data_IF_891318349655
#
_entry.id   IF_891318349655
#
_cell.length_a   1.000
_cell.length_b   1.000
_cell.length_c   1.000
_cell.angle_alpha   90.00
_cell.angle_beta   90.00
_cell.angle_gamma   90.00
#
_symmetry.space_group_name_H-M   'P 1'
#
loop_
_entity.id
_entity.type
_entity.pdbx_description
1 polymer ?
#
# COMPACT_ATOMS: atom_id res chain seq x y z
N UNK A 1 9.77 23.16 -45.39
CA UNK A 1 10.34 22.41 -45.33
C UNK A 1 10.44 22.14 -43.82
N UNK A 2 9.41 21.53 -43.33
CA UNK A 2 9.27 21.14 -41.35
C UNK A 2 10.37 19.41 -41.41
N UNK A 3 11.53 19.48 -41.21
CA UNK A 3 11.93 18.10 -40.86
C UNK A 3 11.44 17.59 -39.44
N UNK A 4 10.67 16.92 -39.86
CA UNK A 4 10.16 15.76 -38.70
C UNK A 4 11.75 15.04 -38.19
N UNK A 5 11.48 15.35 -36.74
CA UNK A 5 12.84 14.37 -36.20
C UNK A 5 12.26 13.41 -35.66
N UNK A 6 11.77 12.17 -35.96
CA UNK A 6 11.16 10.96 -34.78
C UNK A 6 12.48 10.62 -34.25
N UNK A 7 12.10 10.86 -33.08
CA UNK A 7 12.76 10.43 -31.53
C UNK A 7 12.49 8.72 -31.84
N UNK A 8 13.74 8.09 -32.50
CA UNK A 8 13.51 6.78 -32.54
C UNK A 8 13.44 5.83 -30.64
N UNK A 9 12.41 6.35 -30.13
CA UNK A 9 12.33 5.09 -28.81
C UNK A 9 12.65 3.88 -28.75
N UNK A 10 14.02 3.46 -28.65
CA UNK A 10 14.87 2.27 -28.46
C UNK A 10 13.59 1.00 -27.64
N UNK A 11 13.04 0.69 -28.26
CA UNK A 11 12.06 -0.76 -27.55
C UNK A 11 12.75 -1.27 -27.09
N UNK A 12 13.00 -1.13 -25.63
CA UNK A 12 13.62 -2.30 -24.38
C UNK A 12 12.32 -2.91 -24.67
N UNK A 13 12.12 -4.29 -24.46
CA UNK A 13 11.03 -5.01 -24.64
C UNK A 13 10.53 -5.32 -22.88
N UNK A 14 9.68 -4.42 -22.76
CA UNK A 14 9.02 -4.04 -21.09
C UNK A 14 8.91 -5.67 -20.59
N UNK A 15 9.29 -6.00 -19.64
CA UNK A 15 8.75 -6.83 -18.87
C UNK A 15 7.47 -7.52 -19.08
N UNK A 16 6.79 -8.74 -19.93
CA UNK A 16 5.19 -8.96 -19.80
C UNK A 16 5.10 -9.14 -18.27
N UNK A 17 4.69 -8.07 -17.75
CA UNK A 17 3.86 -8.82 -16.30
C UNK A 17 2.58 -9.22 -16.44
N UNK A 18 1.69 -9.07 -17.90
CA UNK A 18 1.26 -10.17 -17.54
C UNK A 18 1.64 -11.67 -18.10
N UNK A 19 2.08 -12.14 -19.24
CA UNK A 19 2.42 -13.36 -18.89
C UNK A 19 3.28 -14.20 -17.79
N UNK A 20 4.07 -13.43 -16.61
CA UNK A 20 4.27 -13.17 -15.77
C UNK A 20 3.28 -13.68 -14.68
N UNK A 21 2.14 -13.00 -14.65
CA UNK A 21 1.06 -12.88 -13.62
C UNK A 21 0.17 -14.77 -14.28
N UNK A 22 -0.04 -14.58 -15.56
CA UNK A 22 -0.25 -15.55 -16.15
C UNK A 22 0.32 -17.34 -15.21
N UNK A 23 2.11 -17.27 -15.09
CA UNK A 23 2.40 -18.21 -15.04
C UNK A 23 2.47 -18.60 -13.45
N UNK A 24 2.25 -17.63 -12.96
CA UNK A 24 1.84 -17.67 -11.20
C UNK A 24 0.55 -18.17 -11.11
N UNK A 25 -0.08 -17.60 -12.12
CA UNK A 25 -1.56 -17.85 -11.60
C UNK A 25 -2.34 -19.21 -11.14
N UNK A 26 -1.51 -20.41 -11.95
CA UNK A 26 -2.16 -21.54 -11.98
C UNK A 26 -1.72 -22.33 -10.47
N UNK A 27 -0.69 -22.08 -9.86
CA UNK A 27 -0.02 -21.85 -8.53
C UNK A 27 -0.57 -21.66 -7.29
N UNK A 28 -0.87 -20.12 -7.57
CA UNK A 28 -2.38 -19.65 -6.43
C UNK A 28 -3.35 -20.17 -6.55
N UNK A 29 -4.15 -20.87 -7.87
CA UNK A 29 -5.12 -21.27 -7.45
C UNK A 29 -5.30 -22.98 -7.04
N UNK A 30 -4.26 -23.04 -7.19
CA UNK A 30 -4.09 -25.09 -6.66
C UNK A 30 -3.76 -24.95 -5.18
N UNK A 31 -3.82 -23.67 -4.36
CA UNK A 31 -3.10 -23.57 -3.11
C UNK A 31 -4.92 -22.86 -2.44
N UNK A 32 -5.34 -22.08 -3.35
CA UNK A 32 -6.14 -20.89 -3.15
C UNK A 32 -7.60 -22.04 -2.09
N UNK A 33 -8.13 -23.01 -2.39
CA UNK A 33 -9.13 -23.94 -1.82
C UNK A 33 -8.49 -24.36 -0.09
N UNK A 34 -7.47 -24.69 -0.57
CA UNK A 34 -6.69 -24.86 1.25
C UNK A 34 -6.33 -23.55 1.89
N UNK A 35 -5.68 -22.62 1.59
CA UNK A 35 -5.79 -21.07 2.01
C UNK A 35 -7.09 -20.73 2.54
N UNK A 36 -8.67 -20.88 1.74
CA UNK A 36 -9.79 -20.67 2.46
C UNK A 36 -10.19 -21.48 3.04
N UNK A 37 -10.14 -22.91 3.53
CA UNK A 37 -10.23 -23.74 3.87
C UNK A 37 -9.69 -23.75 5.36
N UNK A 38 -8.94 -23.58 5.52
CA UNK A 38 -7.81 -23.27 6.74
C UNK A 38 -7.60 -21.58 7.48
N UNK A 39 -8.17 -20.91 6.80
CA UNK A 39 -7.96 -19.35 6.85
C UNK A 39 -6.25 -18.52 7.17
N UNK A 40 -5.70 -19.41 6.26
CA UNK A 40 -4.06 -19.64 6.47
C UNK A 40 -4.03 -18.06 5.36
N UNK A 41 -3.36 -17.62 5.51
CA UNK A 41 -2.50 -16.16 4.87
C UNK A 41 -1.87 -16.84 3.89
N UNK A 42 -1.90 -16.56 2.39
CA UNK A 42 -0.68 -16.95 1.36
C UNK A 42 0.34 -16.00 1.16
N UNK A 43 1.32 -16.55 2.19
CA UNK A 43 2.87 -15.40 2.18
C UNK A 43 3.51 -16.07 1.10
N UNK A 44 3.05 -17.55 0.43
CA UNK A 44 3.87 -18.02 -0.34
C UNK A 44 3.64 -17.14 -2.46
N UNK A 45 2.76 -17.00 -2.12
CA UNK A 45 1.94 -15.98 -3.28
C UNK A 45 2.85 -14.69 -3.34
N UNK A 46 2.90 -14.35 -2.36
CA UNK A 46 3.34 -12.50 -2.42
C UNK A 46 4.70 -12.73 -2.43
N UNK A 47 5.68 -13.68 -2.06
CA UNK A 47 7.27 -13.84 -2.53
C UNK A 47 7.20 -14.20 -3.96
N UNK A 48 6.85 -15.34 -4.72
CA UNK A 48 6.40 -15.51 -5.63
C UNK A 48 6.25 -13.75 -6.34
N UNK A 49 5.23 -13.36 -6.62
CA UNK A 49 5.03 -12.04 -7.41
C UNK A 49 6.11 -10.84 -6.39
N UNK A 50 7.00 -10.85 -5.62
CA UNK A 50 8.06 -10.47 -5.76
C UNK A 50 9.24 -10.60 -6.24
N UNK A 51 9.28 -11.66 -6.80
CA UNK A 51 10.64 -12.40 -7.55
C UNK A 51 10.16 -12.24 -9.06
N UNK A 52 8.94 -12.13 -9.04
CA UNK A 52 8.53 -12.18 -10.57
C UNK A 52 8.51 -10.56 -10.51
N UNK A 53 8.19 -9.44 -9.81
CA UNK A 53 8.64 -8.22 -10.19
C UNK A 53 7.22 -7.39 -10.13
N UNK A 54 6.56 -7.88 -10.02
CA UNK A 54 4.78 -7.63 -9.79
C UNK A 54 4.39 -6.59 -8.63
N UNK A 55 5.13 -6.63 -7.81
CA UNK A 55 4.54 -6.07 -6.27
C UNK A 55 5.58 -4.25 -7.06
N UNK A 56 6.46 -4.09 -8.15
CA UNK A 56 6.77 -2.93 -8.64
C UNK A 56 6.35 -2.53 -10.17
N UNK A 57 5.16 -3.48 -10.16
CA UNK A 57 4.23 -3.09 -11.55
C UNK A 57 4.03 -1.16 -11.19
N UNK A 58 3.38 -0.42 -9.98
CA UNK A 58 2.27 0.65 -10.70
C UNK A 58 3.84 1.79 -10.21
N UNK A 59 4.53 1.34 -8.91
CA UNK A 59 5.79 2.38 -8.76
C UNK A 59 6.12 2.58 -10.25
N UNK A 60 6.42 4.34 -10.25
CA UNK A 60 6.84 4.87 -11.27
C UNK A 60 8.39 4.69 -12.01
N UNK A 61 8.45 4.66 -12.95
CA UNK A 61 9.51 4.10 -13.94
C UNK A 61 10.89 4.54 -13.82
N UNK A 62 10.86 6.48 -12.96
CA UNK A 62 12.17 6.97 -12.40
C UNK A 62 12.41 6.44 -10.63
N UNK A 63 11.52 5.73 -10.71
CA UNK A 63 12.04 4.60 -9.33
C UNK A 63 12.31 2.98 -9.39
N UNK A 64 12.16 3.00 -10.94
CA UNK A 64 12.79 1.44 -11.29
C UNK A 64 11.27 0.79 -10.85
N UNK A 65 10.23 1.39 -10.82
CA UNK A 65 9.27 0.02 -11.32
C UNK A 65 8.77 0.26 -12.84
N UNK A 66 8.05 -0.35 -13.35
CA UNK A 66 6.95 -0.11 -14.38
C UNK A 66 6.49 0.77 -15.09
N UNK A 67 5.32 1.39 -14.12
CA UNK A 67 5.03 3.05 -14.40
C UNK A 67 3.62 2.48 -14.71
N UNK A 68 3.27 1.62 -14.74
CA UNK A 68 2.16 0.86 -15.07
C UNK A 68 0.67 1.42 -15.04
N UNK A 69 0.15 1.67 -16.19
CA UNK A 69 -0.88 2.78 -15.62
C UNK A 69 -2.49 1.52 -15.13
N UNK A 70 -3.33 2.28 -15.17
CA UNK A 70 -4.54 1.60 -14.52
C UNK A 70 -5.44 0.14 -15.39
N UNK A 71 -5.27 0.73 -16.32
CA UNK A 71 -6.11 -0.51 -17.19
C UNK A 71 -4.95 -1.41 -17.62
N UNK A 72 -3.32 -1.79 -17.83
CA UNK A 72 -2.74 -2.47 -17.62
C UNK A 72 -2.61 -2.88 -16.17
N UNK A 73 -2.49 -2.26 -14.83
CA UNK A 73 -2.54 -3.09 -13.72
C UNK A 73 -4.15 -4.20 -13.33
N UNK A 74 -5.27 -3.74 -13.64
CA UNK A 74 -6.32 -4.18 -13.99
C UNK A 74 -6.52 -5.76 -14.83
N UNK A 75 -5.86 -5.52 -15.41
CA UNK A 75 -5.83 -6.76 -15.97
C UNK A 75 -4.77 -7.95 -15.47
N UNK A 76 -3.70 -7.19 -14.87
CA UNK A 76 -3.14 -8.46 -14.01
C UNK A 76 -3.60 -8.55 -12.70
N UNK A 77 -4.08 -7.44 -11.75
CA UNK A 77 -5.02 -8.23 -10.84
C UNK A 77 -6.78 -8.72 -11.38
N UNK A 78 -6.94 -8.73 -12.36
CA UNK A 78 -7.92 -9.80 -13.10
C UNK A 78 -7.14 -11.04 -13.29
N UNK A 79 -6.50 -11.32 -13.87
CA UNK A 79 -5.44 -12.88 -13.93
C UNK A 79 -4.96 -13.49 -12.56
N UNK A 80 -4.61 -12.56 -11.36
CA UNK A 80 -4.79 -12.95 -10.20
C UNK A 80 -6.13 -13.33 -9.50
N UNK A 81 -6.66 -12.20 -9.40
CA UNK A 81 -8.17 -12.50 -9.00
C UNK A 81 -9.15 -13.93 -9.45
N UNK A 82 -8.90 -14.60 -10.62
CA UNK A 82 -9.37 -15.52 -10.69
C UNK A 82 -8.44 -16.88 -10.40
N UNK A 83 -7.15 -16.57 -9.94
CA UNK A 83 -6.99 -17.87 -9.48
C UNK A 83 -7.00 -17.65 -8.06
N UNK A 84 -6.43 -16.55 -7.01
CA UNK A 84 -6.97 -16.27 -5.66
C UNK A 84 -7.33 -14.24 -5.53
N UNK A 85 -9.12 -14.54 -5.11
CA UNK A 85 -9.32 -13.72 -4.93
C UNK A 85 -8.17 -12.79 -3.80
N UNK A 86 -8.37 -13.32 -2.66
CA UNK A 86 -7.19 -12.59 -1.23
C UNK A 86 -5.72 -12.04 -1.54
N UNK A 87 -5.35 -13.21 -2.52
CA UNK A 87 -4.15 -12.59 -2.73
C UNK A 87 -3.84 -11.58 -4.04
N UNK A 88 -5.12 -10.93 -4.45
CA UNK A 88 -5.24 -10.06 -5.68
C UNK A 88 -6.03 -8.68 -4.69
N UNK A 89 -6.68 -9.20 -3.35
CA UNK A 89 -7.15 -7.91 -2.68
C UNK A 89 -6.24 -7.41 -2.29
N UNK A 90 -4.94 -8.16 -1.36
CA UNK A 90 -3.89 -6.94 -1.34
C UNK A 90 -3.30 -6.46 -1.38
N UNK A 91 -2.91 -7.28 -3.22
CA UNK A 91 -1.89 -6.47 -4.36
C UNK A 91 -2.70 -5.61 -4.87
N UNK A 92 -4.13 -5.34 -5.19
CA UNK A 92 -4.45 -3.89 -5.45
C UNK A 92 -4.56 -3.19 -4.55
N UNK A 93 -4.72 -2.97 -3.31
CA UNK A 93 -4.17 -2.24 -1.77
C UNK A 93 -2.85 -1.75 -2.21
N UNK A 94 -1.81 -2.44 -2.11
CA UNK A 94 -0.55 -2.14 -2.61
C UNK A 94 -0.50 -1.50 -3.78
N UNK A 95 -1.09 -1.68 -5.24
CA UNK A 95 -0.37 -0.89 -6.17
C UNK A 95 -1.70 0.37 -6.46
N UNK A 96 -3.10 0.50 -5.64
CA UNK A 96 -3.59 1.40 -5.23
C UNK A 96 -2.48 3.18 -4.60
N UNK A 97 -1.97 2.50 -3.50
CA UNK A 97 -1.28 3.28 -2.44
C UNK A 97 -0.53 4.12 -3.45
N UNK A 98 0.52 3.17 -4.50
CA UNK A 98 1.88 3.60 -5.06
C UNK A 98 1.03 4.65 -6.59
N UNK A 99 -0.17 4.18 -6.58
CA UNK A 99 -0.51 5.04 -7.86
C UNK A 99 -1.39 6.65 -7.28
N UNK A 100 -1.47 6.20 -5.89
CA UNK A 100 -1.97 7.56 -5.12
C UNK A 100 -0.88 8.13 -5.24
N UNK A 101 0.51 7.72 -4.28
CA UNK A 101 1.80 8.83 -4.21
C UNK A 101 2.04 9.49 -5.43
N UNK A 102 2.50 8.53 -6.28
CA UNK A 102 3.08 9.00 -7.35
C UNK A 102 2.06 10.40 -8.54
N UNK A 103 1.21 10.33 -8.00
CA UNK A 103 0.24 11.40 -8.25
C UNK A 103 -0.19 12.45 -7.40
N UNK A 104 -0.03 11.71 -5.82
CA UNK A 104 -0.21 13.43 -4.83
C UNK A 104 0.71 14.66 -4.67
N UNK A 105 0.51 15.67 -5.18
CA UNK A 105 1.71 16.47 -4.53
C UNK A 105 1.86 16.93 -3.37
N UNK A 106 0.90 16.21 -2.29
CA UNK A 106 1.23 16.40 -0.88
C UNK A 106 1.95 15.89 -0.44
N UNK A 107 2.07 14.35 -1.15
CA UNK A 107 2.80 12.93 -0.83
C UNK A 107 4.63 13.58 -0.15
N UNK A 108 4.79 13.90 0.56
CA UNK A 108 6.62 13.83 0.78
C UNK A 108 7.38 13.22 0.18
N UNK A 109 7.95 13.69 -0.61
CA UNK A 109 9.18 12.87 -1.90
C UNK A 109 10.05 11.72 -0.99
N UNK A 110 10.55 11.89 -0.11
CA UNK A 110 11.25 11.05 0.43
C UNK A 110 10.51 10.08 1.23
N UNK A 111 9.52 10.05 1.49
CA UNK A 111 8.98 8.73 1.70
C UNK A 111 8.31 7.74 0.63
N UNK A 112 7.75 8.97 -0.74
CA UNK A 112 6.95 8.06 -1.72
C UNK A 112 8.18 7.50 -2.20
N UNK A 113 9.73 7.60 -2.46
CA UNK A 113 10.66 7.03 -3.11
C UNK A 113 11.03 6.75 -1.88
N UNK A 114 11.50 6.41 -0.81
CA UNK A 114 11.40 4.79 -0.04
C UNK A 114 10.65 3.84 0.10
N UNK A 115 9.36 3.90 -0.30
CA UNK A 115 8.71 2.95 0.08
C UNK A 115 8.56 2.42 -1.85
N UNK A 116 8.63 3.13 -2.56
CA UNK A 116 8.82 2.72 -4.06
C UNK A 116 10.43 1.43 -4.38
N UNK A 117 11.17 2.43 -3.88
CA UNK A 117 12.92 1.66 -3.89
C UNK A 117 12.27 0.21 -2.69
N UNK A 118 11.94 0.61 -2.04
CA UNK A 118 11.97 -1.20 -0.82
C UNK A 118 11.13 -2.11 -1.81
N UNK A 119 9.77 -1.67 -2.51
CA UNK A 119 8.61 -2.28 -3.28
C UNK A 119 9.48 -3.17 -4.37
N UNK A 120 10.47 -2.53 -5.22
CA UNK A 120 11.30 -2.86 -6.18
C UNK A 120 12.48 -3.54 -5.88
N UNK A 121 12.91 -3.53 -4.77
CA UNK A 121 14.08 -4.34 -3.88
C UNK A 121 13.73 -5.63 -3.48
N UNK A 122 12.67 -5.74 -3.27
CA UNK A 122 11.48 -7.09 -2.20
C UNK A 122 10.24 -6.54 -1.97
N UNK A 123 10.47 -7.45 -1.56
CA UNK A 123 8.84 -8.01 -0.64
C UNK A 123 8.65 -6.93 0.68
N UNK A 124 7.88 -5.65 -0.13
CA UNK A 124 7.67 -4.63 0.49
C UNK A 124 6.16 -4.16 0.37
N UNK A 125 5.37 -4.51 0.94
CA UNK A 125 3.73 -4.12 0.36
C UNK A 125 3.33 -3.43 1.49
N UNK A 126 2.31 -1.95 0.84
CA UNK A 126 2.01 -1.13 1.75
C UNK A 126 0.49 -1.25 1.32
N UNK A 127 -0.43 -0.58 2.73
CA UNK A 127 -1.40 -0.83 2.83
C UNK A 127 -2.02 0.96 3.80
N UNK A 128 -3.36 1.53 3.23
CA UNK A 128 -3.95 1.95 4.56
C UNK A 128 -4.99 1.59 4.80
N UNK A 129 -4.75 1.99 6.61
CA UNK A 129 -5.67 1.86 7.25
C UNK A 129 -6.77 2.72 7.78
N UNK A 130 -7.47 2.99 7.30
CA UNK A 130 -8.82 3.88 7.04
C UNK A 130 -10.03 3.67 8.02
N UNK A 131 -10.16 2.14 8.02
CA UNK A 131 -11.67 2.33 9.15
C UNK A 131 -11.64 1.90 10.33
N UNK A 132 -12.26 2.69 10.74
CA UNK A 132 -12.83 2.73 12.32
C UNK A 132 -13.53 1.51 12.65
N UNK A 133 -14.12 1.04 14.24
CA UNK A 133 -15.64 0.48 14.62
C UNK A 133 -16.76 1.57 14.34
N UNK A 134 -16.49 2.64 14.83
CA UNK A 134 -17.24 3.51 15.33
C UNK A 134 -17.80 4.60 14.02
N UNK A 135 -16.55 5.19 13.65
CA UNK A 135 -16.48 6.40 12.46
C UNK A 135 -17.17 5.40 11.04
N UNK A 136 -16.94 3.89 10.65
CA UNK A 136 -16.88 3.21 9.31
C UNK A 136 -16.12 4.09 8.33
N UNK A 137 -15.94 4.29 7.31
CA UNK A 137 -15.11 4.38 6.17
C UNK A 137 -15.30 6.49 6.49
N UNK A 138 -13.78 7.08 6.23
CA UNK A 138 -13.51 8.54 5.90
C UNK A 138 -14.45 9.39 4.96
N UNK A 139 -14.93 8.41 4.46
CA UNK A 139 -16.08 9.04 3.42
C UNK A 139 -16.94 9.34 4.09
N UNK A 140 -17.77 8.76 4.95
CA UNK A 140 -19.22 9.36 5.55
C UNK A 140 -18.40 10.63 6.76
N UNK A 141 -17.19 11.33 6.58
CA UNK A 141 -16.96 11.96 7.30
C UNK A 141 -16.64 12.62 8.46
N UNK A 142 -16.50 13.03 9.07
CA UNK A 142 -16.32 12.98 10.95
C UNK A 142 -14.58 12.85 11.16
N UNK A 143 -14.17 12.96 12.23
CA UNK A 143 -12.55 13.29 12.69
C UNK A 143 -12.57 11.49 12.91
N UNK A 144 -10.90 11.29 12.33
CA UNK A 144 -10.84 9.90 13.17
C UNK A 144 -10.65 10.11 14.40
N UNK A 145 -11.31 8.80 15.17
CA UNK A 145 -11.06 8.31 16.39
C UNK A 145 -9.45 8.38 17.13
N UNK A 146 -8.77 7.81 16.02
CA UNK A 146 -7.26 7.39 15.85
C UNK A 146 -6.38 8.80 16.81
N UNK A 147 -5.83 9.34 17.31
CA UNK A 147 -4.88 9.97 17.61
C UNK A 147 -3.25 9.94 17.29
N UNK A 148 -2.67 11.34 17.13
CA UNK A 148 -1.65 11.13 16.56
C UNK A 148 -1.24 12.17 17.47
N UNK A 149 -0.42 11.83 18.77
CA UNK A 149 0.87 12.61 19.53
C UNK A 149 1.78 12.97 19.61
N UNK A 150 2.31 14.05 19.13
CA UNK A 150 3.82 14.73 19.19
C UNK A 150 4.74 14.28 20.48
N UNK A 151 5.92 13.66 20.20
CA UNK A 151 6.94 12.88 20.78
C UNK A 151 7.75 13.60 20.15
N UNK A 152 9.40 14.10 21.25
CA UNK A 152 10.71 14.35 20.97
C UNK A 152 11.13 13.42 19.70
N UNK A 153 10.89 12.73 19.02
CA UNK A 153 10.92 11.63 18.31
C UNK A 153 10.48 11.57 17.36
N UNK A 154 9.42 12.13 17.39
CA UNK A 154 8.17 11.67 16.20
C UNK A 154 6.68 11.74 16.59
N UNK A 155 6.09 10.96 16.50
CA UNK A 155 4.60 10.59 16.48
C UNK A 155 4.42 9.21 17.14
N UNK A 156 3.50 9.15 18.38
CA UNK A 156 2.60 8.21 18.64
C UNK A 156 1.27 7.75 18.66
N UNK A 157 0.67 6.99 17.64
CA UNK A 157 -0.03 7.18 17.52
C UNK A 157 -0.98 5.96 18.58
N UNK A 158 -2.49 6.03 18.61
CA UNK A 158 -2.90 5.77 19.66
C UNK A 158 -4.71 5.41 18.88
N UNK A 159 -4.66 4.26 18.65
CA UNK A 159 -6.61 3.94 18.22
C UNK A 159 -6.60 2.67 17.86
N UNK A 160 -7.81 2.28 17.07
CA UNK A 160 -8.24 0.99 16.24
C UNK A 160 -8.68 1.00 14.94
N UNK A 161 -7.94 0.26 14.23
CA UNK A 161 -8.14 -0.12 13.18
C UNK A 161 -8.83 -1.09 12.80
N UNK A 162 -9.73 -1.30 11.73
CA UNK A 162 -10.64 -2.76 11.04
C UNK A 162 -10.19 -2.79 9.84
N UNK A 163 -10.52 -4.10 9.47
CA UNK A 163 -10.35 -3.89 7.71
C UNK A 163 -8.92 -3.97 7.44
N UNK A 164 -7.66 -4.77 7.98
CA UNK A 164 -6.31 -4.34 8.02
C UNK A 164 -5.98 -5.19 6.90
N UNK A 165 -6.42 -4.85 5.63
CA UNK A 165 -6.18 -6.36 4.41
C UNK A 165 -4.60 -5.92 4.33
N UNK A 166 -4.20 -7.25 4.57
CA UNK A 166 -3.11 -7.98 4.25
C UNK A 166 -1.83 -7.24 5.22
N UNK A 167 -2.54 -7.23 6.40
CA UNK A 167 -1.78 -6.78 7.86
C UNK A 167 -0.70 -7.86 7.80
N UNK A 168 -0.85 -8.93 8.18
CA UNK A 168 0.40 -10.18 8.13
C UNK A 168 1.85 -10.29 7.19
N UNK A 169 1.73 -9.32 6.04
CA UNK A 169 2.74 -9.29 5.16
C UNK A 169 2.74 -7.87 4.91
N UNK A 170 2.13 -7.15 5.36
CA UNK A 170 2.35 -5.36 5.36
C UNK A 170 3.76 -4.90 6.07
N UNK A 171 4.75 -4.53 5.15
CA UNK A 171 5.78 -3.91 5.85
C UNK A 171 5.50 -2.30 6.28
N UNK A 172 4.54 -1.40 5.71
CA UNK A 172 4.23 -0.59 6.11
C UNK A 172 2.78 0.01 5.69
N UNK A 173 1.94 0.76 7.01
CA UNK A 173 1.02 0.65 7.16
C UNK A 173 0.51 2.50 7.23
N UNK A 174 -0.29 3.01 6.18
CA UNK A 174 -0.87 4.42 5.79
C UNK A 174 -1.75 4.56 7.07
N UNK A 175 -1.53 4.98 8.14
CA UNK A 175 -2.74 4.97 9.08
C UNK A 175 -3.46 6.22 9.08
N UNK A 176 -4.81 6.47 9.10
CA UNK A 176 -5.18 7.69 8.50
C UNK A 176 -5.62 8.08 10.56
N UNK A 177 -5.74 9.32 10.96
CA UNK A 177 -5.48 9.81 12.40
C UNK A 177 -5.12 11.28 12.03
N UNK A 178 -5.97 11.69 13.34
CA UNK A 178 -6.08 13.40 13.30
C UNK A 178 -4.75 13.54 14.50
N UNK A 179 -4.15 14.82 14.28
CA UNK A 179 -3.56 15.17 15.46
C UNK A 179 -3.94 15.18 16.89
N UNK A 180 -3.56 15.47 17.74
CA UNK A 180 -3.85 15.89 19.42
C UNK A 180 -3.68 17.62 19.51
N UNK A 181 -3.99 18.47 19.02
CA UNK A 181 -3.61 19.49 18.63
C UNK A 181 -5.31 20.70 19.33
N UNK A 182 -5.15 21.89 19.55
CA UNK A 182 -6.33 22.47 19.62
C UNK A 182 -7.52 22.37 18.26
N UNK A 183 -6.53 22.65 17.15
CA UNK A 183 -7.35 22.21 15.84
C UNK A 183 -6.47 21.46 15.33
N UNK A 184 -7.56 20.43 15.43
CA UNK A 184 -7.10 19.05 14.95
C UNK A 184 -6.85 18.88 13.33
N UNK A 185 -5.61 18.67 13.18
CA UNK A 185 -5.41 17.77 11.43
C UNK A 185 -5.91 16.84 11.35
N UNK A 186 -5.88 16.52 10.11
CA UNK A 186 -6.20 14.75 9.72
C UNK A 186 -5.15 14.68 8.72
N UNK A 187 -4.80 13.50 8.39
CA UNK A 187 -3.35 12.88 7.87
C UNK A 187 -3.02 11.27 7.57
N UNK A 188 -2.47 10.63 7.19
CA UNK A 188 -2.00 9.85 6.81
C UNK A 188 -0.29 9.98 7.55
N UNK A 189 -0.36 8.81 8.66
CA UNK A 189 0.88 8.56 9.07
C UNK A 189 1.72 7.32 8.33
N UNK A 190 3.14 7.02 8.40
CA UNK A 190 3.78 5.99 7.75
C UNK A 190 4.10 5.12 8.92
N UNK A 191 3.93 4.41 9.09
CA UNK A 191 3.88 3.35 10.20
C UNK A 191 4.75 2.25 10.19
N UNK A 192 5.65 1.62 10.35
CA UNK A 192 6.33 0.30 9.54
C UNK A 192 5.80 -0.20 10.35
N UNK A 193 5.79 -1.88 9.83
CA UNK A 193 5.39 -3.14 10.62
C UNK A 193 6.10 -3.81 11.75
N UNK A 194 5.68 -4.26 13.05
CA UNK A 194 6.35 -4.72 13.90
C UNK A 194 6.98 -3.92 15.08
N UNK A 195 6.14 -2.62 15.17
CA UNK A 195 6.12 -1.71 15.89
C UNK A 195 5.11 -1.80 16.89
N UNK A 196 5.91 -2.84 18.03
CA UNK A 196 4.94 -3.22 18.85
C UNK A 196 4.10 -2.39 19.54
N UNK A 197 2.74 -2.38 20.01
CA UNK A 197 1.78 -1.80 20.50
C UNK A 197 2.27 -2.14 22.27
N UNK A 198 2.34 -1.76 23.25
CA UNK A 198 2.74 -1.57 24.68
C UNK A 198 1.70 -3.34 25.50
N UNK A 199 1.95 -4.31 25.91
CA UNK A 199 1.73 -5.24 26.37
C UNK A 199 -0.20 -4.89 27.09
N UNK A 200 -0.24 -3.82 27.50
CA UNK A 200 -1.82 -3.65 27.77
C UNK A 200 -2.69 -3.40 26.28
N UNK A 201 -2.47 -3.06 25.34
CA UNK A 201 -3.85 -2.77 24.27
C UNK A 201 -4.64 -3.71 23.88
N UNK A 202 -5.44 -3.45 23.48
CA UNK A 202 -6.40 -4.65 23.35
C UNK A 202 -5.51 -5.10 21.67
N UNK A 203 -6.05 -6.40 21.21
CA UNK A 203 -6.32 -6.53 20.03
C UNK A 203 -6.79 -5.79 18.98
N UNK A 204 -5.95 -4.99 17.79
CA UNK A 204 -6.55 -4.38 16.73
C UNK A 204 -5.97 -2.89 17.37
N UNK A 205 -5.33 -2.76 18.22
CA UNK A 205 -4.59 -1.20 18.99
C UNK A 205 -3.27 -0.96 18.18
N UNK A 206 -3.34 0.09 17.02
CA UNK A 206 -2.18 0.61 16.62
C UNK A 206 -1.45 1.21 17.72
N UNK A 207 -0.42 1.16 18.35
CA UNK A 207 0.10 1.95 19.38
C UNK A 207 1.49 1.87 18.57
N UNK A 208 2.10 3.19 17.59
CA UNK A 208 3.56 3.56 17.09
C UNK A 208 4.05 4.54 18.23
N UNK A 209 5.50 4.63 18.08
CA UNK A 209 6.24 5.54 18.02
C UNK A 209 6.82 5.62 16.67
N UNK A 210 6.69 6.55 15.71
CA UNK A 210 6.96 6.33 14.77
C UNK A 210 8.13 7.52 14.38
N UNK A 211 9.25 7.23 14.28
CA UNK A 211 9.96 9.04 13.78
C UNK A 211 9.64 9.58 13.17
N UNK A 212 9.30 10.68 13.05
CA UNK A 212 8.68 11.57 11.98
C UNK A 212 8.02 11.33 11.00
N UNK A 213 6.82 11.07 11.33
CA UNK A 213 5.99 10.25 9.72
C UNK A 213 5.48 11.44 9.62
N UNK A 214 5.53 11.16 7.76
CA UNK A 214 4.93 12.30 6.81
C UNK A 214 3.45 12.63 7.06
N UNK A 215 2.80 13.26 7.52
CA UNK A 215 1.81 13.76 7.30
C UNK A 215 1.46 14.27 5.86
N UNK A 216 0.68 14.17 5.42
CA UNK A 216 -0.33 14.77 4.57
C UNK A 216 -1.60 15.36 4.84
N UNK A 217 -1.92 16.54 4.94
CA UNK A 217 -2.92 16.87 5.48
C UNK A 217 -3.98 16.97 3.94
N UNK A 218 -5.47 16.45 3.90
CA UNK A 218 -6.01 16.74 3.18
C UNK A 218 -6.99 17.85 4.03
N UNK A 219 -6.90 19.15 3.29
CA UNK A 219 -7.96 19.95 3.80
C UNK A 219 -9.39 19.72 3.41
N UNK A 220 -10.11 19.33 4.30
CA UNK A 220 -11.82 19.12 4.25
C UNK A 220 -12.17 20.38 3.96
N UNK A 221 -12.31 21.31 2.55
CA UNK A 221 -13.25 22.41 2.64
C UNK A 221 -14.70 21.94 2.59
N UNK A 222 -15.28 22.39 3.74
CA UNK A 222 -16.89 22.63 3.96
C UNK A 222 -17.36 23.11 2.39
#
# INVERSE_FOLDING_TARGET
MVTSVARGRAAHSEPDYIARAEALAEGFAARAAEHDRTGSFPFENFRELSEAGLLSLTVPAVHGGAGAGARYTARVIGIIGKADPSTALVLSMHYINHLVMARSPTWPVRHSRKLARESVEGLALVNALRVEPELGSPARGGLPATVARRTETGWRLSGHKIYSTGSPILKWYLVWARTDEAEPRVGQFLVPAGLRAPASSRPGTITACAPAAAMTSSSTTS
#
